data_IF_429257882121
#
_entry.id   IF_429257882121
#
_cell.length_a   1.000
_cell.length_b   1.000
_cell.length_c   1.000
_cell.angle_alpha   90.00
_cell.angle_beta   90.00
_cell.angle_gamma   90.00
#
_symmetry.space_group_name_H-M   'P 1'
#
loop_
_entity.id
_entity.type
_entity.pdbx_description
1 polymer ?
#
# COMPACT_ATOMS: atom_id res chain seq x y z
N UNK A 1 35.88 12.82 4.44
CA UNK A 1 34.25 13.58 4.28
C UNK A 1 33.73 12.23 4.46
N UNK A 2 32.99 12.04 6.03
CA UNK A 2 32.20 11.20 6.02
C UNK A 2 30.82 11.47 5.22
N UNK A 3 29.94 11.12 4.33
CA UNK A 3 28.52 11.20 4.23
C UNK A 3 27.96 10.11 4.77
N UNK A 4 27.31 11.15 6.26
CA UNK A 4 26.08 10.38 6.15
C UNK A 4 24.93 10.13 5.68
N UNK A 5 24.85 9.32 4.83
CA UNK A 5 23.36 9.45 4.06
C UNK A 5 22.55 8.84 4.70
N UNK A 6 21.20 9.56 5.50
CA UNK A 6 20.13 9.29 6.45
C UNK A 6 19.58 9.10 5.44
N UNK A 7 18.97 7.89 5.04
CA UNK A 7 18.32 6.85 4.57
C UNK A 7 16.65 6.99 4.99
N UNK A 8 16.03 8.23 5.21
CA UNK A 8 14.37 8.13 5.75
C UNK A 8 13.73 7.56 4.62
N UNK A 9 14.11 6.30 4.97
CA UNK A 9 12.79 5.37 3.56
C UNK A 9 11.42 5.36 4.21
N UNK A 10 10.77 6.90 3.62
CA UNK A 10 9.02 6.52 3.17
C UNK A 10 8.51 6.01 2.14
N UNK A 11 9.37 5.68 1.22
CA UNK A 11 9.09 5.33 -0.28
C UNK A 11 10.43 4.73 -1.05
N UNK A 12 9.37 3.74 -1.52
CA UNK A 12 10.66 2.86 -2.35
C UNK A 12 10.80 4.10 -3.56
N UNK A 13 12.12 4.12 -3.84
CA UNK A 13 12.33 4.51 -5.49
C UNK A 13 11.77 4.61 -6.37
N UNK A 14 11.53 3.17 -6.96
CA UNK A 14 11.05 2.26 -7.93
C UNK A 14 10.76 1.09 -7.47
N UNK A 15 9.31 0.63 -7.69
CA UNK A 15 9.24 -0.84 -7.59
C UNK A 15 8.15 -1.22 -8.95
N UNK A 16 7.82 -2.63 -8.88
CA UNK A 16 7.13 -3.26 -9.53
C UNK A 16 6.67 -4.28 -9.03
N UNK A 17 5.33 -4.52 -8.87
CA UNK A 17 4.63 -5.62 -8.02
C UNK A 17 3.29 -6.28 -8.60
N UNK A 18 3.20 -7.78 -8.53
CA UNK A 18 1.84 -8.30 -8.84
C UNK A 18 1.25 -8.76 -7.60
N UNK A 19 0.24 -8.59 -7.07
CA UNK A 19 -0.25 -9.40 -6.23
C UNK A 19 -2.11 -10.26 -7.03
N UNK A 20 -2.01 -11.52 -6.32
CA UNK A 20 -2.91 -12.65 -6.97
C UNK A 20 -3.59 -12.93 -5.16
N UNK A 21 -4.78 -12.85 -5.47
CA UNK A 21 -5.65 -13.54 -4.45
C UNK A 21 -6.26 -14.84 -5.17
N UNK A 22 -5.68 -15.53 -5.53
CA UNK A 22 -6.85 -16.98 -6.10
C UNK A 22 -8.47 -16.96 -5.58
N UNK A 23 -9.29 -17.27 -7.03
CA UNK A 23 -10.54 -17.24 -6.45
C UNK A 23 -10.86 -18.43 -5.14
N UNK A 24 -10.36 -19.51 -4.76
CA UNK A 24 -10.78 -20.82 -3.95
C UNK A 24 -12.08 -20.79 -3.46
N UNK A 25 -12.36 -20.83 -2.32
CA UNK A 25 -13.64 -20.24 -1.49
C UNK A 25 -14.81 -19.30 -2.14
N UNK A 26 -14.06 -18.23 -2.20
CA UNK A 26 -14.73 -16.57 -2.37
C UNK A 26 -15.53 -16.50 -3.54
N UNK A 27 -14.75 -17.47 -4.86
CA UNK A 27 -15.54 -17.14 -6.21
C UNK A 27 -15.58 -16.04 -6.79
N UNK A 28 -14.13 -15.48 -5.96
CA UNK A 28 -13.59 -13.97 -6.79
C UNK A 28 -12.34 -13.68 -6.66
N UNK A 29 -11.68 -13.30 -7.99
CA UNK A 29 -10.47 -13.60 -7.97
C UNK A 29 -9.92 -11.73 -7.97
N UNK A 30 -8.72 -11.63 -7.65
CA UNK A 30 -8.54 -10.46 -7.50
C UNK A 30 -6.38 -10.65 -7.98
N UNK A 31 -6.37 -10.07 -8.81
CA UNK A 31 -5.21 -9.32 -9.06
C UNK A 31 -4.62 -8.33 -9.13
N UNK A 32 -3.70 -7.89 -9.02
CA UNK A 32 -3.16 -6.36 -9.07
C UNK A 32 -1.62 -5.99 -9.71
N UNK A 33 -1.05 -5.14 -10.79
CA UNK A 33 -0.23 -5.04 -11.13
C UNK A 33 0.54 -3.59 -10.84
N UNK A 34 1.03 -3.32 -10.15
CA UNK A 34 1.78 -1.79 -9.91
C UNK A 34 2.81 -1.56 -10.35
N UNK A 35 3.08 -0.64 -10.83
CA UNK A 35 4.29 0.44 -10.50
C UNK A 35 4.37 2.17 -10.23
N UNK A 36 5.77 1.72 -9.50
CA UNK A 36 6.07 3.12 -9.08
C UNK A 36 6.99 3.93 -9.20
N UNK A 37 7.68 4.87 -9.49
CA UNK A 37 8.59 5.53 -9.80
C UNK A 37 9.25 7.36 -8.77
N UNK A 38 9.92 7.49 -7.81
CA UNK A 38 9.99 8.07 -7.28
C UNK A 38 11.53 8.70 -7.30
N UNK A 39 11.43 10.13 -7.34
CA UNK A 39 12.77 11.23 -7.36
C UNK A 39 13.09 11.72 -6.36
N UNK A 40 13.72 12.00 -5.28
CA UNK A 40 14.10 12.49 -4.71
C UNK A 40 15.25 14.07 -4.94
N UNK A 41 14.60 15.34 -4.64
CA UNK A 41 15.01 16.45 -5.39
C UNK A 41 15.71 17.09 -4.43
N UNK A 42 17.11 17.54 -4.36
CA UNK A 42 18.17 18.13 -2.48
C UNK A 42 17.52 19.63 -3.03
N UNK A 43 16.69 20.38 -2.14
CA UNK A 43 16.97 21.15 -2.01
C UNK A 43 17.62 22.14 -1.52
N UNK A 44 17.54 23.30 -1.30
CA UNK A 44 18.77 24.37 -0.94
C UNK A 44 18.88 24.55 0.58
N UNK A 45 18.33 24.06 1.93
CA UNK A 45 18.30 23.99 2.78
C UNK A 45 19.29 22.55 3.23
N UNK A 46 19.58 22.44 3.59
CA UNK A 46 20.60 20.95 4.40
C UNK A 46 19.47 19.76 4.32
N UNK A 47 19.69 18.59 4.15
CA UNK A 47 19.04 17.74 4.66
C UNK A 47 17.42 18.19 4.26
N UNK A 48 17.20 19.12 3.42
CA UNK A 48 15.40 18.85 2.99
C UNK A 48 15.70 18.57 1.52
N UNK A 49 14.34 17.73 1.01
CA UNK A 49 14.06 17.11 -0.41
C UNK A 49 12.49 17.13 -0.92
N UNK A 50 12.93 17.51 -1.65
CA UNK A 50 10.97 17.39 -2.67
C UNK A 50 11.10 15.95 -2.89
N UNK A 51 10.21 14.58 -3.01
CA UNK A 51 10.11 13.88 -3.84
C UNK A 51 9.13 13.94 -4.88
N UNK A 52 9.24 13.54 -6.04
CA UNK A 52 7.97 13.69 -6.60
C UNK A 52 8.01 12.18 -7.41
N UNK A 53 6.82 12.15 -7.64
CA UNK A 53 6.86 10.56 -8.18
C UNK A 53 5.34 10.38 -9.23
N UNK A 54 5.32 8.95 -9.67
CA UNK A 54 4.40 8.25 -10.07
C UNK A 54 4.06 6.89 -9.75
N UNK A 55 2.68 6.96 -9.48
CA UNK A 55 2.02 5.77 -9.15
C UNK A 55 0.84 4.98 -9.57
N UNK A 56 1.39 3.77 -10.89
CA UNK A 56 0.49 3.47 -11.79
C UNK A 56 -0.40 2.29 -10.91
N UNK A 57 -1.03 1.76 -10.93
CA UNK A 57 -1.86 0.15 -10.79
C UNK A 57 -3.16 -0.22 -11.48
N UNK A 58 -3.05 -1.55 -11.91
CA UNK A 58 -4.18 -1.75 -12.51
C UNK A 58 -4.51 -3.21 -11.99
N UNK A 59 -5.96 -3.31 -11.40
CA UNK A 59 -6.18 -4.04 -10.64
C UNK A 59 -7.51 -4.71 -11.56
N UNK A 60 -7.40 -6.38 -11.43
CA UNK A 60 -8.65 -6.73 -12.04
C UNK A 60 -9.51 -7.47 -10.73
N UNK A 61 -11.19 -7.77 -11.11
CA UNK A 61 -11.64 -8.55 -9.90
C UNK A 61 -12.56 -9.21 -10.87
N UNK A 62 -12.18 -10.14 -11.06
CA UNK A 62 -13.40 -11.79 -11.73
C UNK A 62 -14.02 -12.14 -10.42
N UNK A 63 -15.58 -11.93 -11.37
CA UNK A 63 -16.49 -12.66 -9.98
C UNK A 63 -17.27 -14.28 -10.63
N UNK A 64 -16.92 -15.06 -10.00
CA UNK A 64 -17.10 -16.49 -10.90
C UNK A 64 -18.54 -16.87 -9.89
N UNK A 65 -19.68 -15.94 -9.75
CA UNK A 65 -20.85 -16.36 -8.95
C UNK A 65 -22.05 -16.46 -10.33
N UNK A 66 -22.72 -17.30 -10.69
CA UNK A 66 -23.79 -17.93 -11.34
C UNK A 66 -24.65 -16.47 -10.95
N UNK A 67 -25.34 -15.77 -12.08
CA UNK A 67 -26.33 -15.06 -12.06
C UNK A 67 -25.95 -14.18 -10.81
N UNK A 68 -25.59 -13.07 -11.03
CA UNK A 68 -24.89 -11.83 -9.97
C UNK A 68 -25.59 -10.82 -9.76
N UNK A 69 -26.41 -10.33 -8.56
CA UNK A 69 -27.31 -9.21 -8.61
C UNK A 69 -26.89 -7.93 -9.03
N UNK A 70 -26.21 -8.17 -10.21
CA UNK A 70 -25.38 -6.92 -10.92
C UNK A 70 -24.63 -6.65 -11.61
N UNK A 71 -24.27 -6.05 -12.79
CA UNK A 71 -23.82 -6.47 -14.20
C UNK A 71 -21.87 -6.51 -13.50
N UNK A 72 -21.61 -7.96 -13.63
CA UNK A 72 -20.03 -8.09 -13.45
C UNK A 72 -19.29 -7.48 -13.94
N UNK A 73 -19.02 -6.83 -15.28
CA UNK A 73 -18.29 -6.24 -16.49
C UNK A 73 -17.87 -4.87 -15.84
N UNK A 74 -18.65 -4.26 -14.85
CA UNK A 74 -19.19 -3.26 -15.06
C UNK A 74 -17.72 -2.70 -13.81
N UNK A 75 -17.09 -3.85 -12.87
CA UNK A 75 -16.01 -3.66 -12.17
C UNK A 75 -15.11 -5.01 -12.07
N UNK A 76 -14.92 -5.09 -13.56
CA UNK A 76 -13.82 -6.48 -13.70
C UNK A 76 -12.34 -5.84 -14.05
N UNK A 77 -12.11 -4.43 -14.65
CA UNK A 77 -11.18 -3.96 -14.41
C UNK A 77 -10.86 -2.30 -14.14
N UNK A 78 -9.68 -1.92 -12.93
CA UNK A 78 -9.51 -0.70 -12.51
C UNK A 78 -8.36 -0.28 -12.68
N UNK A 79 -8.03 1.13 -12.57
CA UNK A 79 -6.40 1.34 -13.25
C UNK A 79 -6.75 2.95 -12.22
N UNK A 80 -5.37 3.37 -12.05
CA UNK A 80 -5.33 4.44 -11.33
C UNK A 80 -4.24 4.95 -11.15
N UNK A 81 -3.79 6.06 -11.09
CA UNK A 81 -2.72 6.82 -11.72
C UNK A 81 -2.75 8.17 -10.48
N UNK A 82 -1.48 7.66 -9.45
CA UNK A 82 -1.38 8.71 -8.39
C UNK A 82 -0.04 9.79 -9.03
N UNK A 83 0.06 11.01 -8.66
CA UNK A 83 1.28 11.76 -8.91
C UNK A 83 1.40 11.93 -6.83
N UNK A 84 3.21 11.23 -6.58
CA UNK A 84 3.50 11.86 -5.29
C UNK A 84 4.20 12.84 -5.42
N UNK A 85 3.18 13.81 -4.36
CA UNK A 85 4.37 15.12 -3.75
C UNK A 85 4.65 15.30 -2.61
N UNK A 86 5.92 15.06 -2.08
CA UNK A 86 6.35 14.95 -0.73
C UNK A 86 7.37 15.57 -0.68
N UNK A 87 7.51 16.03 0.85
CA UNK A 87 8.48 16.96 1.43
C UNK A 87 9.28 16.60 2.86
N UNK A 88 10.07 16.61 2.96
CA UNK A 88 10.93 15.93 4.28
C UNK A 88 12.05 17.08 5.04
N UNK A 89 11.78 17.09 5.61
CA UNK A 89 12.90 17.85 6.46
C UNK A 89 13.68 17.68 7.57
N UNK A 90 15.15 17.74 8.19
CA UNK A 90 15.50 17.45 9.42
C UNK A 90 14.66 18.21 10.20
N UNK A 91 14.83 18.42 11.89
CA UNK A 91 13.79 18.43 12.67
C UNK A 91 14.93 18.55 14.00
N UNK A 92 14.92 19.32 15.48
CA UNK A 92 16.05 19.00 16.45
C UNK A 92 15.92 17.48 16.86
N UNK A 93 16.91 17.34 17.19
CA UNK A 93 16.91 16.18 18.63
C UNK A 93 16.60 14.62 17.08
N UNK A 94 17.29 14.57 16.77
CA UNK A 94 17.66 13.81 15.44
C UNK A 94 16.27 13.18 15.09
N UNK A 95 15.07 13.93 15.01
CA UNK A 95 13.89 13.98 13.91
C UNK A 95 13.83 14.09 12.86
N UNK A 96 12.96 14.01 11.94
CA UNK A 96 12.48 14.54 10.50
C UNK A 96 10.98 14.49 10.39
N UNK A 97 10.69 15.40 9.80
CA UNK A 97 9.41 15.58 8.96
C UNK A 97 9.61 15.07 7.73
N UNK A 98 8.38 14.14 7.32
CA UNK A 98 8.22 13.25 6.43
C UNK A 98 6.30 13.98 5.80
N UNK A 99 5.87 14.51 5.05
CA UNK A 99 4.92 15.16 4.74
C UNK A 99 4.89 14.58 2.69
N UNK A 100 3.51 14.10 2.82
CA UNK A 100 3.36 13.35 1.32
C UNK A 100 1.56 13.33 1.19
N UNK A 101 1.48 14.12 -0.63
CA UNK A 101 0.34 13.75 -0.30
C UNK A 101 0.18 13.60 -1.90
N UNK A 102 -1.07 12.77 -2.36
CA UNK A 102 -0.90 12.04 -3.67
C UNK A 102 -2.43 12.38 -3.98
N UNK A 103 -2.41 13.63 -5.00
CA UNK A 103 -3.75 13.39 -6.08
C UNK A 103 -3.21 12.33 -7.15
N UNK A 104 -4.88 11.48 -7.45
CA UNK A 104 -4.38 10.72 -8.69
C UNK A 104 -5.74 10.88 -8.95
N UNK A 105 -5.97 9.69 -10.11
CA UNK A 105 -7.44 9.22 -10.53
C UNK A 105 -7.78 7.80 -10.37
N UNK A 106 -8.81 7.56 -10.33
CA UNK A 106 -9.07 5.99 -10.22
C UNK A 106 -10.20 5.63 -11.09
N UNK A 107 -10.05 4.59 -12.07
CA UNK A 107 -11.20 4.30 -13.42
C UNK A 107 -11.42 3.36 -13.49
N UNK A 108 -13.17 2.91 -13.78
CA UNK A 108 -13.15 1.24 -13.97
C UNK A 108 -13.34 0.88 -16.00
N UNK A 109 -12.79 1.97 -16.11
CA UNK A 109 -12.80 2.14 -17.47
C UNK A 109 -14.68 2.41 -18.37
N UNK A 110 -15.73 2.27 -17.59
CA UNK A 110 -16.84 2.72 -17.70
C UNK A 110 -16.72 3.65 -18.58
N UNK A 111 -16.54 4.84 -18.32
CA UNK A 111 -16.70 5.86 -18.67
C UNK A 111 -15.93 6.29 -19.76
N UNK A 112 -16.40 7.41 -21.20
CA UNK A 112 -15.76 7.71 -21.71
C UNK A 112 -14.59 8.90 -21.49
N UNK A 113 -14.79 9.61 -20.60
CA UNK A 113 -14.29 10.57 -20.14
C UNK A 113 -13.40 10.67 -17.97
N UNK A 114 -12.21 10.77 -18.53
CA UNK A 114 -12.01 10.98 -16.86
C UNK A 114 -13.01 12.24 -16.44
N UNK A 115 -13.66 12.31 -14.95
CA UNK A 115 -14.37 13.69 -14.10
C UNK A 115 -13.72 14.05 -13.11
N UNK A 116 -13.95 15.10 -12.78
CA UNK A 116 -13.28 15.36 -11.09
C UNK A 116 -13.75 14.18 -9.91
N UNK A 117 -14.97 13.82 -10.32
CA UNK A 117 -15.67 12.92 -9.61
C UNK A 117 -14.76 11.35 -9.47
N UNK A 118 -14.01 10.75 -10.26
CA UNK A 118 -12.70 10.39 -10.32
C UNK A 118 -11.38 10.45 -9.31
N UNK A 119 -10.96 11.73 -8.96
CA UNK A 119 -10.18 12.01 -8.36
C UNK A 119 -10.17 11.26 -6.54
N UNK A 120 -9.20 10.79 -6.70
CA UNK A 120 -8.67 10.36 -5.41
C UNK A 120 -7.93 10.91 -4.76
N UNK A 121 -7.42 11.50 -3.66
CA UNK A 121 -6.51 12.56 -2.87
C UNK A 121 -5.98 10.91 -1.70
N UNK A 122 -4.95 10.73 -1.46
CA UNK A 122 -4.01 10.68 -0.27
C UNK A 122 -3.06 11.58 0.11
N UNK A 123 -2.81 11.45 1.53
CA UNK A 123 -1.73 12.51 2.51
C UNK A 123 -1.50 11.57 3.55
N UNK A 124 0.05 12.03 3.86
CA UNK A 124 0.74 11.33 4.94
C UNK A 124 1.53 12.78 5.79
N UNK A 125 1.40 12.11 6.88
CA UNK A 125 2.49 13.14 7.70
C UNK A 125 3.06 12.77 8.99
N UNK A 126 4.25 12.18 9.19
CA UNK A 126 5.00 11.89 9.71
C UNK A 126 6.57 12.21 10.19
N UNK A 127 6.60 11.76 11.68
CA UNK A 127 7.58 12.27 12.37
C UNK A 127 8.80 10.69 12.48
N UNK A 128 9.46 10.79 12.01
CA UNK A 128 10.94 9.82 11.95
C UNK A 128 11.71 10.39 12.77
N UNK A 129 12.44 9.71 13.84
CA UNK A 129 13.50 9.50 14.25
C UNK A 129 14.07 8.21 13.98
N UNK A 130 15.66 8.05 13.90
CA UNK A 130 16.30 7.25 13.63
C UNK A 130 17.98 7.54 15.03
N UNK A 131 17.79 6.68 15.39
CA UNK A 131 19.15 5.76 16.48
C UNK A 131 20.01 5.00 15.56
N UNK A 132 21.52 5.42 15.84
CA UNK A 132 22.38 4.12 15.46
C UNK A 132 23.36 3.72 16.55
N UNK A 133 23.18 2.69 17.40
CA UNK A 133 23.99 2.43 18.60
C UNK A 133 25.01 1.70 17.94
N UNK A 134 26.14 1.84 19.34
CA UNK A 134 27.25 0.93 19.37
C UNK A 134 27.11 -0.50 19.08
N UNK A 135 27.71 -1.22 17.78
CA UNK A 135 27.11 -2.66 17.81
C UNK A 135 26.21 -3.29 16.87
N UNK A 136 26.07 -2.55 15.90
CA UNK A 136 24.94 -2.31 14.19
C UNK A 136 23.96 -2.51 14.92
N UNK A 137 23.39 -2.39 15.89
CA UNK A 137 22.02 -1.70 17.03
C UNK A 137 21.63 -0.43 16.20
N UNK A 138 20.01 -1.05 15.48
CA UNK A 138 19.62 0.47 15.10
C UNK A 138 18.00 0.48 15.30
N UNK A 139 17.75 1.75 15.93
CA UNK A 139 15.98 1.67 15.79
C UNK A 139 15.68 2.90 15.10
N UNK A 140 14.48 2.66 15.26
CA UNK A 140 13.79 3.79 14.29
C UNK A 140 12.25 3.95 14.47
N UNK A 141 12.05 4.99 15.12
CA UNK A 141 10.35 5.01 15.16
C UNK A 141 9.85 6.23 14.41
N UNK A 142 8.85 5.31 13.85
CA UNK A 142 7.60 6.26 13.08
C UNK A 142 6.42 6.78 13.72
N UNK A 143 6.17 7.93 13.98
CA UNK A 143 5.18 8.54 14.47
C UNK A 143 3.92 9.28 13.13
N UNK A 144 3.26 9.10 12.90
CA UNK A 144 2.30 9.88 12.47
C UNK A 144 1.13 9.48 12.25
N UNK A 145 0.27 10.28 10.82
CA UNK A 145 -1.13 9.94 10.48
C UNK A 145 -1.02 9.64 8.38
N UNK A 146 -1.64 8.64 8.29
CA UNK A 146 -1.99 8.25 6.84
C UNK A 146 -3.39 8.34 6.72
N UNK A 147 -3.98 9.03 5.50
CA UNK A 147 -5.21 9.07 4.78
C UNK A 147 -5.02 8.68 3.58
N UNK A 148 -5.64 7.59 3.06
CA UNK A 148 -5.22 7.25 1.44
C UNK A 148 -6.83 6.93 0.87
N UNK A 149 -7.67 7.45 0.43
CA UNK A 149 -8.73 6.92 0.06
C UNK A 149 -8.81 5.86 -1.03
N UNK A 150 -7.83 5.22 -1.73
CA UNK A 150 -7.30 4.37 -2.74
C UNK A 150 -7.02 2.92 -1.74
N UNK A 151 -6.97 2.92 -0.65
CA UNK A 151 -6.07 1.82 0.43
C UNK A 151 -7.12 0.89 1.02
N UNK A 152 -8.70 1.07 0.96
CA UNK A 152 -9.41 0.22 1.50
C UNK A 152 -10.41 0.61 2.99
N UNK A 153 -9.91 1.42 3.24
CA UNK A 153 -10.06 2.11 4.70
C UNK A 153 -10.11 3.92 4.77
N UNK A 154 -11.30 4.10 4.89
CA UNK A 154 -11.93 5.58 4.56
C UNK A 154 -11.35 6.57 5.55
N UNK A 155 -10.91 6.05 6.81
CA UNK A 155 -10.41 7.03 8.00
C UNK A 155 -9.12 6.61 8.30
N UNK A 156 -8.91 8.44 8.69
CA UNK A 156 -7.45 8.55 9.06
C UNK A 156 -6.60 6.95 9.77
N UNK A 157 -5.57 6.77 9.57
CA UNK A 157 -5.06 5.66 9.92
C UNK A 157 -3.67 5.89 10.92
N UNK A 158 -3.43 5.57 12.35
CA UNK A 158 -2.52 6.23 12.99
C UNK A 158 -0.93 4.77 12.50
N UNK A 159 0.09 6.07 12.03
CA UNK A 159 1.46 5.15 11.19
C UNK A 159 1.95 5.31 12.34
N UNK A 160 2.10 4.15 13.23
CA UNK A 160 3.33 3.58 14.30
C UNK A 160 4.54 2.62 13.62
N UNK A 161 5.08 3.12 13.74
CA UNK A 161 6.32 1.99 13.04
C UNK A 161 7.38 2.21 13.96
N UNK A 162 7.71 1.04 14.91
CA UNK A 162 8.77 1.02 15.84
C UNK A 162 9.73 -0.08 15.06
N UNK A 163 10.90 -0.07 14.52
CA UNK A 163 11.61 -1.04 14.14
C UNK A 163 12.66 -0.94 14.99
N UNK A 164 12.97 -2.17 15.30
CA UNK A 164 14.61 -2.36 16.12
C UNK A 164 15.66 -3.55 15.65
N UNK A 165 16.55 -3.68 15.17
CA UNK A 165 17.83 -4.86 15.23
C UNK A 165 18.39 -4.85 16.39
N UNK A 166 17.50 -6.14 17.25
CA UNK A 166 18.40 -6.42 18.28
C UNK A 166 19.09 -7.40 18.52
N UNK A 167 19.12 -8.45 17.54
CA UNK A 167 20.16 -9.04 17.62
C UNK A 167 20.93 -9.56 16.50
N UNK A 168 22.03 -9.94 15.70
CA UNK A 168 22.86 -9.67 14.34
C UNK A 168 21.90 -10.08 13.84
N UNK A 169 21.21 -11.28 13.35
CA UNK A 169 20.25 -12.19 12.80
C UNK A 169 19.13 -11.83 12.80
N UNK A 170 18.42 -10.84 14.12
CA UNK A 170 16.93 -10.79 14.34
C UNK A 170 16.72 -9.21 14.42
N UNK A 171 15.78 -8.96 13.55
CA UNK A 171 14.94 -7.45 13.51
C UNK A 171 13.36 -7.86 13.93
N UNK A 172 13.03 -6.79 14.27
CA UNK A 172 11.14 -6.46 14.07
C UNK A 172 11.20 -5.47 13.74
N UNK A 173 10.08 -4.97 13.76
CA UNK A 173 8.71 -3.34 13.35
C UNK A 173 7.50 -3.94 13.83
N UNK A 174 7.15 -3.16 14.67
CA UNK A 174 5.94 -3.21 15.67
C UNK A 174 4.71 -1.83 14.93
N UNK A 175 3.92 -2.31 14.94
CA UNK A 175 2.91 -1.31 14.58
C UNK A 175 1.89 -1.28 13.49
N UNK A 176 1.24 -0.22 12.96
CA UNK A 176 0.58 0.24 12.46
C UNK A 176 1.09 0.83 11.03
N UNK A 177 0.42 0.64 9.66
CA UNK A 177 -0.34 -0.63 9.53
C UNK A 177 0.49 -1.97 9.25
N UNK A 178 1.87 -2.67 9.05
CA UNK A 178 2.63 -3.20 9.15
C UNK A 178 3.64 -3.91 10.41
N UNK A 179 3.49 -5.29 10.89
CA UNK A 179 4.21 -5.31 11.74
C UNK A 179 4.78 -6.64 11.07
N UNK A 180 6.25 -6.88 11.33
CA UNK A 180 6.88 -7.71 11.47
C UNK A 180 7.98 -8.50 12.20
N UNK A 181 8.05 -9.53 12.07
CA UNK A 181 9.44 -10.41 12.56
C UNK A 181 10.29 -10.81 11.50
N UNK A 182 12.07 -10.04 11.71
CA UNK A 182 12.43 -10.74 10.04
C UNK A 182 14.01 -11.32 10.71
N UNK A 183 14.12 -12.44 10.27
CA UNK A 183 15.03 -13.32 10.30
C UNK A 183 16.27 -12.61 9.17
N UNK A 184 17.04 -12.44 9.45
CA UNK A 184 18.33 -12.45 8.53
C UNK A 184 19.36 -13.53 8.35
N UNK A 185 19.12 -14.48 7.14
CA UNK A 185 19.66 -15.52 7.14
C UNK A 185 21.15 -14.82 6.62
N UNK A 186 21.39 -14.29 5.68
CA UNK A 186 22.58 -13.85 5.34
C UNK A 186 22.64 -11.91 4.56
N UNK A 187 23.82 -11.67 4.35
CA UNK A 187 23.51 -10.20 3.92
C UNK A 187 22.70 -10.00 2.74
N UNK A 188 22.33 -10.83 1.93
CA UNK A 188 21.26 -10.67 0.72
C UNK A 188 19.71 -11.59 0.71
N UNK A 189 19.87 -12.43 1.79
CA UNK A 189 18.76 -13.19 2.23
C UNK A 189 17.90 -12.95 3.42
N UNK A 190 16.41 -12.56 3.47
CA UNK A 190 16.07 -12.23 4.77
C UNK A 190 13.99 -12.82 4.23
N UNK A 191 13.81 -13.81 5.36
CA UNK A 191 12.78 -13.59 5.95
C UNK A 191 11.88 -12.80 6.89
N UNK A 192 10.39 -13.00 6.28
CA UNK A 192 9.90 -12.18 7.22
C UNK A 192 8.67 -12.64 7.39
N UNK A 193 8.03 -12.66 8.63
CA UNK A 193 6.47 -13.24 9.52
C UNK A 193 6.13 -11.74 9.56
N UNK A 194 4.98 -11.50 9.03
CA UNK A 194 4.46 -10.27 8.78
C UNK A 194 3.01 -10.50 8.76
N UNK A 195 2.28 -9.06 9.83
CA UNK A 195 1.25 -8.95 9.32
C UNK A 195 0.58 -7.42 8.74
N UNK A 196 -0.06 -7.38 8.34
CA UNK A 196 -0.23 -6.02 7.43
C UNK A 196 -1.84 -5.44 7.09
N UNK A 197 -2.44 -4.48 7.38
CA UNK A 197 -3.66 -4.00 6.57
C UNK A 197 -3.14 -3.30 5.51
N UNK A 198 -4.05 -4.30 4.05
CA UNK A 198 -3.86 -3.77 2.86
C UNK A 198 -5.42 -3.33 2.33
N UNK A 199 -5.81 -3.33 0.90
CA UNK A 199 -6.75 -2.77 0.74
C UNK A 199 -7.11 -1.77 -0.93
N UNK A 200 -7.73 -1.87 -1.52
CA UNK A 200 -8.27 -1.67 -2.35
C UNK A 200 -9.53 -0.42 -2.75
N UNK A 201 -9.58 0.51 -3.17
CA UNK A 201 -10.61 1.68 -3.30
C UNK A 201 -10.66 1.79 -4.54
N UNK A 202 -11.46 1.91 -5.53
CA UNK A 202 -12.40 2.58 -6.69
C UNK A 202 -13.76 3.60 -6.56
N UNK A 203 -13.69 4.52 -7.61
CA UNK A 203 -14.63 4.56 -7.86
C UNK A 203 -15.37 4.11 -8.75
N UNK A 204 -16.62 3.92 -8.93
CA UNK A 204 -17.30 3.31 -10.08
C UNK A 204 -18.06 4.39 -10.88
N UNK A 205 -17.64 4.63 -12.48
CA UNK A 205 -17.94 5.30 -13.01
C UNK A 205 -19.41 5.10 -13.65
N UNK A 206 -20.44 6.29 -13.70
CA UNK A 206 -21.79 5.91 -14.04
C UNK A 206 -22.34 4.71 -12.56
N UNK A 207 -21.66 4.48 -11.62
CA UNK A 207 -22.67 3.61 -10.50
C UNK A 207 -22.99 2.26 -11.33
N UNK A 208 -23.54 1.51 -10.23
CA UNK A 208 -23.79 0.22 -10.67
C UNK A 208 -25.45 0.12 -9.85
N UNK A 209 -26.15 -0.12 -10.44
CA UNK A 209 -27.67 -0.61 -10.14
C UNK A 209 -27.55 -2.11 -9.31
N UNK A 210 -27.95 -2.42 -8.06
CA UNK A 210 -27.91 -3.59 -7.80
C UNK A 210 -29.44 -4.16 -7.44
N UNK A 211 -29.62 -5.41 -7.98
CA UNK A 211 -31.18 -5.70 -8.26
C UNK A 211 -31.64 -6.12 -6.47
N UNK A 212 -32.76 -4.80 -6.30
CA UNK A 212 -33.46 -5.28 -5.23
C UNK A 212 -32.87 -4.23 -4.19
N UNK A 213 -32.11 -3.71 -4.40
CA UNK A 213 -32.03 -2.23 -4.50
C UNK A 213 -32.21 -0.73 -4.60
N UNK A 214 -32.48 0.26 -4.33
CA UNK A 214 -32.76 1.46 -4.69
C UNK A 214 -32.27 2.22 -4.80
N UNK A 215 -30.58 2.14 -4.06
CA UNK A 215 -29.54 3.26 -4.09
C UNK A 215 -28.52 2.59 -5.07
N UNK A 216 -27.92 3.71 -5.79
CA UNK A 216 -26.62 3.05 -6.61
C UNK A 216 -25.07 2.71 -6.59
N UNK A 217 -24.52 1.75 -6.49
CA UNK A 217 -23.12 1.79 -6.42
C UNK A 217 -22.18 2.68 -6.69
N UNK A 218 -21.80 3.45 -6.20
CA UNK A 218 -20.50 4.46 -6.53
C UNK A 218 -19.13 3.44 -6.21
N UNK A 219 -18.81 3.20 -5.14
CA UNK A 219 -17.16 2.54 -4.48
C UNK A 219 -17.63 1.25 -4.26
N UNK A 220 -16.14 0.80 -4.96
CA UNK A 220 -16.11 -0.70 -4.79
C UNK A 220 -14.86 -0.43 -3.51
N UNK A 221 -14.81 -0.75 -2.45
CA UNK A 221 -13.97 -1.05 -1.31
C UNK A 221 -13.72 -2.48 -1.34
N UNK A 222 -12.32 -2.47 -0.99
CA UNK A 222 -11.58 -3.59 -0.56
C UNK A 222 -10.64 -3.65 0.15
N UNK A 223 -11.12 -4.21 1.67
CA UNK A 223 -10.06 -4.04 2.69
C UNK A 223 -10.01 -5.58 3.49
N UNK A 224 -8.67 -5.78 3.47
CA UNK A 224 -7.99 -6.76 3.94
C UNK A 224 -7.21 -6.91 5.13
N UNK A 225 -7.11 -7.72 5.83
CA UNK A 225 -6.29 -8.03 7.16
C UNK A 225 -5.22 -9.47 6.81
N UNK A 226 -3.83 -9.09 6.72
CA UNK A 226 -3.39 -10.37 6.21
C UNK A 226 -2.41 -10.76 6.96
N UNK A 227 -1.86 -11.89 7.17
CA UNK A 227 -0.61 -12.40 8.01
C UNK A 227 -0.19 -13.75 6.97
N UNK A 228 1.12 -13.55 7.37
CA UNK A 228 2.28 -14.38 6.34
C UNK A 228 3.50 -14.07 6.07
N UNK A 229 4.09 -14.68 5.55
CA UNK A 229 5.61 -14.97 5.11
C UNK A 229 6.35 -14.63 3.90
N UNK A 230 7.25 -13.61 4.10
CA UNK A 230 7.92 -12.98 2.62
C UNK A 230 9.65 -13.16 2.86
N UNK A 231 9.77 -13.88 1.71
CA UNK A 231 10.99 -13.91 1.35
C UNK A 231 11.77 -12.87 0.61
N UNK A 232 13.16 -12.01 1.04
CA UNK A 232 13.69 -10.85 0.66
C UNK A 232 15.46 -11.56 -0.15
N UNK A 233 15.57 -10.92 -1.20
CA UNK A 233 16.40 -11.30 -2.15
C UNK A 233 17.34 -10.02 -2.41
N UNK A 234 18.40 -9.50 -1.66
CA UNK A 234 19.19 -8.08 -1.94
C UNK A 234 19.87 -8.79 -3.05
N UNK A 235 19.78 -8.52 -4.43
CA UNK A 235 20.26 -8.81 -5.97
C UNK A 235 21.71 -7.55 -6.01
N UNK A 236 21.76 -6.74 -5.15
CA UNK A 236 22.58 -5.50 -5.34
C UNK A 236 22.08 -4.66 -4.22
N UNK A 237 23.02 -4.03 -3.39
CA UNK A 237 22.55 -2.63 -2.27
C UNK A 237 21.51 -2.45 -2.23
N UNK A 238 21.13 -1.94 -3.45
CA UNK A 238 19.83 -0.72 -3.39
C UNK A 238 18.32 -1.71 -4.34
N UNK A 239 18.69 -2.93 -5.19
CA UNK A 239 18.09 -3.97 -5.52
C UNK A 239 17.20 -5.16 -5.01
N UNK A 240 16.01 -5.23 -4.92
CA UNK A 240 15.63 -6.24 -4.02
C UNK A 240 14.22 -6.63 -4.74
N UNK A 241 14.36 -8.21 -4.59
CA UNK A 241 13.29 -9.00 -5.20
C UNK A 241 12.86 -9.36 -4.05
N UNK A 242 11.42 -9.46 -3.94
CA UNK A 242 10.90 -10.08 -2.64
C UNK A 242 9.33 -11.11 -3.41
N UNK A 243 9.17 -12.05 -2.61
CA UNK A 243 8.03 -12.94 -2.71
C UNK A 243 7.30 -12.85 -1.03
N UNK A 244 5.68 -12.62 -1.12
CA UNK A 244 5.25 -13.19 -0.29
C UNK A 244 4.25 -14.38 -0.29
N UNK A 245 3.72 -15.01 0.78
CA UNK A 245 2.65 -16.07 0.62
C UNK A 245 1.76 -15.71 1.81
N UNK A 246 0.47 -15.16 1.63
CA UNK A 246 0.05 -14.51 3.39
C UNK A 246 -1.49 -15.22 3.15
N UNK A 247 -2.27 -15.45 4.26
CA UNK A 247 -3.40 -15.51 4.02
C UNK A 247 -4.54 -14.45 5.02
N UNK A 248 -5.10 -14.12 4.13
CA UNK A 248 -6.31 -12.90 4.82
C UNK A 248 -7.10 -13.36 6.11
N UNK A 249 -6.77 -13.15 6.65
CA UNK A 249 -8.40 -13.09 7.96
C UNK A 249 -9.24 -12.45 7.99
N UNK A 250 -9.42 -11.27 6.83
CA UNK A 250 -10.28 -11.03 6.40
C UNK A 250 -10.16 -9.90 5.45
N UNK A 251 -11.55 -10.42 4.19
CA UNK A 251 -11.32 -9.91 3.08
C UNK A 251 -12.60 -9.82 2.69
N UNK A 252 -12.66 -8.08 2.90
CA UNK A 252 -14.17 -7.75 2.93
C UNK A 252 -14.03 -7.39 1.13
N UNK A 253 -15.08 -7.42 0.46
CA UNK A 253 -15.28 -7.12 -0.96
C UNK A 253 -16.56 -6.59 -1.04
N UNK A 254 -16.82 -4.95 -1.35
CA UNK A 254 -18.02 -4.32 -0.44
C UNK A 254 -18.53 -3.55 -2.02
N UNK A 255 -19.53 -3.32 -1.88
CA UNK A 255 -19.96 -1.84 -3.20
C UNK A 255 -20.80 -1.08 -2.21
N UNK A 256 -20.31 -0.13 -2.14
CA UNK A 256 -20.83 1.16 -1.51
C UNK A 256 -21.39 2.47 -1.89
N UNK A 257 -22.25 3.23 -1.47
CA UNK A 257 -22.99 4.38 -1.70
C UNK A 257 -22.10 6.00 -1.82
N UNK A 258 -22.60 6.69 -2.25
CA UNK A 258 -21.46 8.30 -2.36
C UNK A 258 -21.04 8.19 -0.99
N UNK A 259 -22.00 7.94 -0.24
CA UNK A 259 -22.00 8.70 1.46
C UNK A 259 -21.37 7.36 2.34
N UNK A 260 -20.48 6.42 1.47
CA UNK A 260 -19.51 5.01 2.48
C UNK A 260 -21.03 4.01 2.69
N UNK A 261 -22.05 4.39 2.38
CA UNK A 261 -22.74 3.21 3.37
C UNK A 261 -22.77 1.88 2.60
N UNK A 262 -22.70 0.99 3.10
CA UNK A 262 -22.79 -0.14 2.42
C UNK A 262 -23.82 -1.21 1.79
N UNK A 263 -23.87 -0.78 0.89
CA UNK A 263 -24.91 -1.83 0.04
C UNK A 263 -24.68 -3.53 -0.14
N UNK A 264 -23.82 -3.71 -0.80
CA UNK A 264 -23.82 -5.32 -0.93
C UNK A 264 -22.38 -5.81 -0.82
N UNK A 265 -22.64 -6.97 -0.03
CA UNK A 265 -21.23 -7.59 0.02
C UNK A 265 -20.90 -8.78 -1.10
N UNK A 266 -19.62 -8.32 -1.88
CA UNK A 266 -19.93 -9.39 -2.69
C UNK A 266 -18.83 -10.68 -2.24
N UNK A 267 -17.79 -10.12 -0.96
CA UNK A 267 -17.09 -11.15 0.02
C UNK A 267 -16.66 -11.03 0.99
N UNK A 268 -16.41 -11.89 1.96
CA UNK A 268 -16.23 -12.24 3.28
C UNK A 268 -15.35 -12.93 3.69
N UNK A 269 -14.84 -13.92 2.93
CA UNK A 269 -13.91 -15.38 2.83
C UNK A 269 -12.79 -14.98 2.89
N UNK A 270 -12.12 -15.73 3.68
CA UNK A 270 -10.52 -15.49 3.69
C UNK A 270 -10.15 -16.31 2.69
N UNK A 271 -8.94 -15.67 2.09
CA UNK A 271 -8.59 -16.63 0.76
C UNK A 271 -6.74 -16.44 1.30
N UNK A 272 -6.25 -17.35 0.40
CA UNK A 272 -4.81 -17.09 -0.11
C UNK A 272 -4.40 -15.91 -0.44
N UNK A 273 -3.50 -15.29 -0.71
CA UNK A 273 -2.53 -13.87 -1.00
C UNK A 273 -1.18 -14.31 -1.43
N UNK A 274 -0.97 -13.72 -2.41
CA UNK A 274 0.41 -13.93 -2.93
C UNK A 274 1.27 -13.05 -3.35
N UNK A 275 2.32 -12.51 -3.12
CA UNK A 275 2.66 -11.25 -3.81
C UNK A 275 4.17 -11.05 -4.49
N UNK A 276 4.50 -10.73 -5.08
CA UNK A 276 5.56 -11.06 -6.13
C UNK A 276 6.32 -9.75 -6.43
N UNK A 277 8.12 -8.83 -6.13
CA UNK A 277 8.12 -7.95 -6.92
C UNK A 277 9.36 -7.50 -7.18
N UNK A 278 9.50 -6.42 -7.75
CA UNK A 278 11.18 -5.53 -7.32
C UNK A 278 11.01 -4.63 -6.76
N UNK A 279 11.74 -4.12 -6.26
CA UNK A 279 12.23 -2.76 -5.51
C UNK A 279 13.45 -1.95 -5.29
N UNK A 280 13.53 -1.02 -5.70
CA UNK A 280 14.86 -0.30 -5.77
C UNK A 280 14.78 0.84 -4.65
N UNK A 281 15.71 0.46 -3.59
CA UNK A 281 15.99 1.63 -2.37
C UNK A 281 16.64 2.36 -2.46
N UNK A 282 16.64 3.40 -1.09
CA UNK A 282 17.96 4.30 -1.08
C UNK A 282 18.78 4.06 -0.01
#
# INVERSE_FOLDING_TARGET
MLFTTSNAQLSDLARLDFTIIPENNSKVEYTKSRGLFNVPIKLKKEGEYLLLGLDYSNVQLIINRENPSFDKELINDFQSLDLTLGYTKPLKNNWRLGVRVKPGFSTNLTANNLSFEDLVISADVVFIREREFENDKKDRLILGVTYSQNRGYFFPLPFISYYKKFHKKWSYNLGIPKTNLQYHLSSKHRFKLSTELDGFTANLQNGISIDGQNDIARILNVSTILGGLQYEYHIINHLEFFAQAAYTFTNNIRLRTNNRDNLFTINNESSLFLKTGIRLKI
#
